data_IF_258875899581
#
_entry.id   IF_258875899581
#
_cell.length_a   1.000
_cell.length_b   1.000
_cell.length_c   1.000
_cell.angle_alpha   90.00
_cell.angle_beta   90.00
_cell.angle_gamma   90.00
#
_symmetry.space_group_name_H-M   'P 1'
#
loop_
_entity.id
_entity.type
_entity.pdbx_description
1 polymer ?
#
# COMPACT_ATOMS: atom_id res chain seq x y z
N UNK A 1 13.98 19.01 2.53
CA UNK A 1 13.94 17.93 1.79
C UNK A 1 14.83 18.27 0.50
N UNK A 2 15.02 19.20 -0.27
CA UNK A 2 15.50 19.77 -1.71
C UNK A 2 16.87 19.26 -1.63
N UNK A 3 17.52 19.91 -0.22
CA UNK A 3 18.86 19.84 -0.31
C UNK A 3 19.43 18.43 -0.66
N UNK A 4 19.15 17.39 -0.24
CA UNK A 4 19.70 15.60 -0.41
C UNK A 4 19.70 15.32 -1.94
N UNK A 5 18.76 15.74 -2.65
CA UNK A 5 18.94 15.22 -4.13
C UNK A 5 20.06 16.27 -4.58
N UNK A 6 20.29 17.11 -4.65
CA UNK A 6 21.70 17.78 -5.50
C UNK A 6 22.79 17.34 -4.97
N UNK A 7 23.10 16.37 -3.93
CA UNK A 7 23.99 16.25 -3.38
C UNK A 7 24.25 14.49 -4.29
N UNK A 8 23.02 13.78 -4.16
CA UNK A 8 22.95 12.80 -5.19
C UNK A 8 23.86 12.53 -6.73
N UNK A 9 23.12 13.66 -6.67
CA UNK A 9 23.38 13.64 -8.32
C UNK A 9 24.93 14.19 -8.59
N UNK A 10 25.39 14.58 -7.29
CA UNK A 10 26.92 15.40 -8.11
C UNK A 10 27.76 14.39 -7.26
N UNK A 11 27.04 13.24 -6.36
CA UNK A 11 27.91 12.13 -5.83
C UNK A 11 28.36 11.26 -7.27
N UNK A 12 27.14 11.00 -8.21
CA UNK A 12 27.13 10.10 -8.78
C UNK A 12 27.66 10.71 -9.72
N UNK A 13 27.84 12.40 -10.22
CA UNK A 13 28.98 12.80 -11.17
C UNK A 13 30.11 12.43 -11.13
N UNK A 14 30.67 12.89 -9.76
CA UNK A 14 32.25 13.14 -8.78
C UNK A 14 32.76 11.27 -8.89
N UNK A 15 31.97 10.63 -8.84
CA UNK A 15 32.13 8.67 -9.02
C UNK A 15 33.03 8.43 -10.32
N UNK A 16 32.09 9.06 -11.12
CA UNK A 16 32.93 9.17 -12.38
C UNK A 16 33.76 9.74 -12.55
N UNK A 17 34.11 10.96 -12.21
CA UNK A 17 35.29 11.80 -12.46
C UNK A 17 37.00 11.06 -11.57
N UNK A 18 36.45 10.13 -10.72
CA UNK A 18 37.75 9.78 -9.92
C UNK A 18 38.37 8.36 -10.18
N UNK A 19 37.75 7.47 -11.14
CA UNK A 19 37.87 6.29 -11.72
C UNK A 19 38.70 6.41 -12.78
N UNK A 20 39.84 6.43 -12.15
CA UNK A 20 41.47 6.22 -13.38
C UNK A 20 41.29 4.85 -13.85
N UNK A 21 41.80 4.74 -15.31
CA UNK A 21 41.36 3.85 -16.75
C UNK A 21 41.60 2.49 -16.14
N UNK A 22 41.17 2.07 -14.71
CA UNK A 22 40.77 0.42 -14.26
C UNK A 22 39.68 0.19 -15.15
N UNK A 23 39.09 -1.19 -15.88
CA UNK A 23 37.73 -1.21 -16.07
C UNK A 23 37.10 -1.44 -15.06
N UNK A 24 35.81 -0.91 -15.45
CA UNK A 24 35.08 -1.36 -14.14
C UNK A 24 34.76 -3.01 -14.32
N UNK A 25 34.65 -3.34 -12.98
CA UNK A 25 34.41 -4.89 -13.05
C UNK A 25 32.88 -5.30 -13.34
N UNK A 26 32.20 -6.07 -13.52
CA UNK A 26 30.61 -6.61 -13.67
C UNK A 26 29.97 -6.23 -12.43
N UNK A 27 30.97 -6.34 -11.00
CA UNK A 27 30.46 -6.21 -9.66
C UNK A 27 29.94 -4.58 -9.77
N UNK A 28 30.85 -4.10 -10.10
CA UNK A 28 30.06 -2.60 -9.73
C UNK A 28 29.23 -1.91 -11.43
N UNK A 29 29.77 -2.44 -12.57
CA UNK A 29 28.74 -2.06 -12.93
C UNK A 29 27.51 -2.68 -12.38
N UNK A 30 26.83 -4.06 -12.33
CA UNK A 30 25.47 -4.27 -11.19
C UNK A 30 25.02 -3.42 -10.29
N UNK A 31 25.97 -3.19 -9.32
CA UNK A 31 25.74 -2.30 -8.35
C UNK A 31 25.78 -0.68 -8.99
N UNK A 32 26.19 -0.05 -9.67
CA UNK A 32 25.23 0.51 -10.72
C UNK A 32 24.05 1.07 -11.19
N UNK A 33 23.76 -0.15 -12.00
CA UNK A 33 22.79 -0.22 -12.20
C UNK A 33 21.59 -0.37 -11.38
N UNK A 34 21.60 -1.35 -10.12
CA UNK A 34 21.16 -1.25 -9.02
C UNK A 34 20.41 -0.15 -8.29
N UNK A 35 21.60 0.98 -8.06
CA UNK A 35 21.21 2.49 -7.74
C UNK A 35 20.73 3.15 -9.01
N UNK A 36 20.93 3.03 -10.03
CA UNK A 36 19.93 3.67 -11.18
C UNK A 36 18.59 3.71 -11.02
N UNK A 37 18.60 1.83 -11.12
CA UNK A 37 17.00 1.07 -11.13
C UNK A 37 15.75 1.16 -9.97
N UNK A 38 16.71 1.35 -8.56
CA UNK A 38 16.48 1.67 -7.59
C UNK A 38 14.64 2.54 -7.43
N UNK A 39 13.71 2.47 -7.00
CA UNK A 39 12.98 3.58 -6.81
C UNK A 39 11.86 3.36 -6.94
N UNK A 40 10.50 4.09 -7.10
CA UNK A 40 9.18 3.97 -6.67
C UNK A 40 8.66 4.14 -7.65
N UNK A 41 8.01 3.33 -8.92
CA UNK A 41 7.31 3.28 -10.31
C UNK A 41 5.97 3.23 -10.29
N UNK A 42 5.55 3.55 -11.18
CA UNK A 42 4.16 3.52 -12.02
C UNK A 42 4.42 2.51 -13.38
N UNK A 43 3.48 1.61 -13.23
CA UNK A 43 3.13 1.29 -14.44
C UNK A 43 2.02 1.82 -15.88
N UNK A 44 2.87 2.05 -16.85
CA UNK A 44 2.35 3.42 -17.92
C UNK A 44 2.26 2.75 -18.80
N UNK A 45 2.68 1.45 -19.57
CA UNK A 45 2.41 0.66 -20.43
C UNK A 45 2.87 -0.32 -20.19
N UNK A 46 1.52 -1.64 -21.16
CA UNK A 46 2.32 -3.10 -20.82
C UNK A 46 1.83 -3.34 -22.32
N UNK A 47 2.45 -3.76 -23.36
CA UNK A 47 2.49 -4.28 -24.57
C UNK A 47 2.89 -5.70 -24.52
N UNK A 48 2.31 -6.56 -25.18
CA UNK A 48 2.68 -7.99 -26.03
C UNK A 48 3.08 -7.37 -27.49
N UNK A 49 4.07 -8.33 -28.04
CA UNK A 49 4.39 -8.23 -29.47
C UNK A 49 4.33 -9.29 -29.95
N UNK A 50 3.30 -10.26 -29.54
CA UNK A 50 2.76 -11.35 -29.96
C UNK A 50 1.32 -11.17 -30.72
N UNK A 51 0.97 -9.89 -31.04
CA UNK A 51 -0.56 -9.60 -31.18
C UNK A 51 -1.52 -10.00 -30.25
N UNK A 52 -1.65 -10.39 -29.39
CA UNK A 52 -2.65 -10.72 -28.14
C UNK A 52 -2.08 -8.90 -27.49
N UNK A 53 -2.93 -8.02 -27.91
CA UNK A 53 -3.31 -6.77 -27.44
C UNK A 53 -2.64 -6.17 -26.28
N UNK A 54 -2.16 -4.94 -26.21
CA UNK A 54 -1.44 -4.78 -24.93
C UNK A 54 -2.97 -4.18 -23.98
N UNK A 55 -2.41 -4.44 -23.05
CA UNK A 55 -3.02 -3.70 -21.94
C UNK A 55 -3.66 -2.20 -22.05
N UNK A 56 -4.45 -1.50 -22.32
CA UNK A 56 -5.78 -0.23 -22.88
C UNK A 56 -4.95 0.82 -21.78
N UNK A 57 -4.32 1.90 -21.80
CA UNK A 57 -3.60 2.69 -21.61
C UNK A 57 -4.81 3.33 -20.17
N UNK A 58 -6.10 2.93 -20.19
CA UNK A 58 -7.33 3.48 -19.42
C UNK A 58 -6.99 2.31 -18.36
N UNK A 59 -7.15 1.01 -18.26
CA UNK A 59 -6.65 0.46 -17.38
C UNK A 59 -5.16 0.34 -16.18
N UNK A 60 -4.53 1.20 -17.01
CA UNK A 60 -2.82 1.38 -15.74
C UNK A 60 -3.26 2.65 -15.34
N UNK A 61 -3.89 3.52 -15.44
CA UNK A 61 -4.28 4.94 -15.22
C UNK A 61 -5.74 5.15 -14.60
N UNK A 62 -5.40 5.99 -13.44
CA UNK A 62 -6.84 6.41 -12.79
C UNK A 62 -6.92 7.71 -13.58
N UNK A 63 -8.49 8.41 -13.45
CA UNK A 63 -9.46 9.71 -14.24
C UNK A 63 -8.20 10.71 -13.77
N UNK A 64 -7.45 10.76 -13.41
CA UNK A 64 -6.30 12.14 -12.72
C UNK A 64 -4.74 11.95 -13.75
N UNK A 65 -5.02 10.39 -14.25
CA UNK A 65 -3.55 10.38 -15.17
C UNK A 65 -2.66 9.60 -14.44
N UNK A 66 -3.14 9.05 -13.09
CA UNK A 66 -1.92 8.76 -12.26
C UNK A 66 -1.57 7.07 -12.44
N UNK A 67 -0.68 6.42 -12.04
CA UNK A 67 -0.69 5.00 -12.11
C UNK A 67 -1.54 4.16 -11.27
N UNK A 68 -1.97 3.24 -11.33
CA UNK A 68 -2.60 2.27 -10.74
C UNK A 68 -2.02 1.33 -9.66
N UNK A 69 -1.07 0.75 -10.80
CA UNK A 69 0.10 -0.28 -10.30
C UNK A 69 1.25 0.32 -10.00
N UNK A 70 1.53 0.29 -8.89
CA UNK A 70 2.96 0.78 -8.50
C UNK A 70 3.96 -0.45 -7.96
N UNK A 71 5.26 -0.04 -8.48
CA UNK A 71 6.62 -1.29 -7.93
C UNK A 71 7.74 -0.63 -7.32
N UNK A 72 7.81 -0.69 -6.17
CA UNK A 72 8.94 -0.38 -5.55
C UNK A 72 9.98 -1.11 -5.10
N UNK A 73 11.07 -0.60 -5.98
CA UNK A 73 12.38 -1.50 -5.50
C UNK A 73 13.64 -0.49 -4.76
N UNK A 74 13.17 -0.87 -3.27
CA UNK A 74 14.56 -0.59 -2.46
C UNK A 74 15.96 -0.88 -2.70
N UNK A 75 16.99 -0.14 -2.37
CA UNK A 75 18.28 -0.09 -2.40
C UNK A 75 19.10 -1.62 -1.78
N UNK A 76 18.22 -1.92 -0.20
CA UNK A 76 18.66 -3.16 0.41
C UNK A 76 17.83 -4.39 -0.60
N UNK A 77 17.55 -4.46 -1.51
CA UNK A 77 17.03 -5.44 -1.81
C UNK A 77 15.88 -6.09 -1.91
N UNK A 78 15.21 -5.12 -1.10
CA UNK A 78 12.99 -5.66 -0.72
C UNK A 78 12.66 -4.95 -2.32
N UNK A 79 11.75 -5.62 -2.54
CA UNK A 79 10.72 -4.65 -3.31
C UNK A 79 9.20 -5.14 -2.46
N UNK A 80 8.63 -4.78 -3.61
CA UNK A 80 6.82 -4.73 -3.73
C UNK A 80 6.00 -4.16 -4.39
N UNK A 81 4.80 -4.50 -4.68
CA UNK A 81 4.20 -4.18 -5.34
C UNK A 81 2.92 -3.92 -5.21
N UNK A 82 1.82 -2.49 -5.17
CA UNK A 82 0.86 -2.73 -4.34
C UNK A 82 -0.31 -1.51 -5.33
N UNK A 83 -1.08 -1.16 -5.15
CA UNK A 83 -1.97 -0.35 -6.15
C UNK A 83 -1.99 1.57 -5.36
N UNK A 84 -1.74 1.98 -6.29
CA UNK A 84 -1.25 3.48 -5.64
C UNK A 84 -2.07 4.06 -4.86
N UNK A 85 -3.86 3.65 -4.63
CA UNK A 85 -4.69 4.44 -3.70
C UNK A 85 -4.41 3.58 -2.17
N UNK A 86 -3.85 2.02 -2.19
CA UNK A 86 -3.52 1.78 -0.98
C UNK A 86 -2.24 1.18 -1.01
N UNK A 87 -0.89 2.05 -0.67
CA UNK A 87 0.60 1.50 -0.78
C UNK A 87 0.78 0.29 0.78
N UNK A 88 0.17 0.75 1.44
CA UNK A 88 0.43 -0.18 2.82
C UNK A 88 -0.24 -1.74 2.75
N UNK A 89 -0.97 -1.61 1.68
CA UNK A 89 -1.53 -3.21 1.14
C UNK A 89 -0.74 -3.47 -0.37
N UNK A 90 0.24 -4.37 0.25
CA UNK A 90 1.37 -4.69 -0.58
C UNK A 90 0.00 -6.17 -1.11
N UNK A 91 0.39 -5.86 -2.66
CA UNK A 91 -0.04 -7.08 -3.60
C UNK A 91 0.64 -8.31 -3.50
N UNK A 92 2.17 -7.66 -3.64
CA UNK A 92 3.23 -8.78 -3.54
C UNK A 92 4.40 -8.26 -3.10
N UNK A 93 5.23 -9.10 -2.21
CA UNK A 93 6.49 -9.05 -1.47
C UNK A 93 7.50 -9.18 -1.88
N UNK A 94 8.47 -8.83 -1.92
CA UNK A 94 9.36 -9.86 -2.28
C UNK A 94 10.60 -9.09 -2.35
N UNK A 95 11.93 -9.82 -3.21
CA UNK A 95 13.36 -9.16 -3.27
C UNK A 95 13.80 -9.13 -4.54
N UNK A 96 14.66 -8.21 -5.09
CA UNK A 96 14.97 -8.00 -6.78
C UNK A 96 16.58 -7.49 -6.65
N UNK A 97 16.97 -8.19 -7.44
CA UNK A 97 18.61 -7.64 -7.81
C UNK A 97 18.70 -8.07 -9.63
N UNK A 98 19.84 -6.82 -9.34
CA UNK A 98 20.52 -6.54 -11.26
C UNK A 98 21.94 -7.47 -11.25
N UNK A 99 21.63 -8.00 -12.47
CA UNK A 99 22.88 -8.71 -13.10
C UNK A 99 22.97 -8.23 -14.86
N UNK A 100 23.84 -7.89 -14.70
CA UNK A 100 23.89 -6.69 -16.04
C UNK A 100 22.72 -5.92 -16.27
N UNK A 101 22.16 -6.17 -17.51
CA UNK A 101 20.89 -5.84 -18.07
C UNK A 101 19.69 -6.97 -17.41
N UNK A 102 19.62 -7.66 -16.45
CA UNK A 102 19.02 -8.54 -16.46
C UNK A 102 18.31 -8.02 -14.72
N UNK A 103 17.13 -7.68 -14.61
CA UNK A 103 16.45 -7.11 -13.25
C UNK A 103 15.66 -8.72 -13.34
N UNK A 104 15.54 -9.64 -11.79
CA UNK A 104 15.36 -10.31 -11.34
C UNK A 104 14.38 -10.11 -10.57
N UNK A 105 13.48 -10.68 -9.67
CA UNK A 105 12.28 -10.25 -8.67
C UNK A 105 11.91 -11.40 -8.42
N UNK A 106 11.76 -11.53 -7.18
CA UNK A 106 11.23 -13.30 -6.77
C UNK A 106 10.42 -12.97 -5.22
N UNK A 107 9.34 -12.82 -5.47
CA UNK A 107 7.96 -12.69 -4.45
C UNK A 107 7.59 -14.22 -3.63
N UNK A 108 7.55 -13.58 -2.53
CA UNK A 108 7.17 -14.59 -1.57
C UNK A 108 6.02 -15.69 -2.20
N UNK A 109 4.91 -15.20 -2.45
CA UNK A 109 3.80 -15.60 -3.26
C UNK A 109 4.05 -17.08 -4.36
N UNK A 110 5.15 -16.46 -5.00
CA UNK A 110 5.79 -17.59 -6.11
C UNK A 110 6.63 -18.25 -6.20
N UNK A 111 6.50 -18.91 -6.87
CA UNK A 111 7.32 -20.70 -6.70
C UNK A 111 8.61 -19.91 -7.80
N UNK A 112 8.55 -19.13 -8.38
CA UNK A 112 9.88 -18.70 -10.04
C UNK A 112 10.22 -17.16 -9.52
N UNK A 113 11.16 -17.12 -10.21
CA UNK A 113 11.83 -15.70 -9.95
C UNK A 113 11.22 -15.19 -11.49
N UNK A 114 10.79 -14.26 -11.33
CA UNK A 114 10.87 -12.78 -12.65
C UNK A 114 11.81 -12.55 -13.00
N UNK A 115 12.26 -12.57 -14.28
CA UNK A 115 13.28 -11.52 -15.45
C UNK A 115 12.76 -11.40 -16.01
N UNK A 116 13.47 -9.98 -16.27
CA UNK A 116 13.04 -8.76 -16.86
C UNK A 116 14.47 -8.21 -17.61
N UNK A 117 14.37 -7.85 -18.95
CA UNK A 117 15.78 -7.41 -19.81
C UNK A 117 15.13 -5.84 -19.40
N UNK A 118 16.43 -5.55 -18.98
CA UNK A 118 16.53 -3.54 -19.02
C UNK A 118 16.52 -3.42 -20.34
N UNK A 119 15.67 -2.74 -20.67
CA UNK A 119 15.98 -2.23 -22.35
C UNK A 119 16.34 -0.75 -22.33
N UNK A 120 16.02 -0.07 -21.31
CA UNK A 120 16.39 1.65 -20.96
C UNK A 120 15.99 2.19 -19.72
N UNK A 121 17.33 3.13 -19.39
CA UNK A 121 16.40 3.86 -18.20
C UNK A 121 16.85 5.14 -18.54
N UNK A 122 15.92 5.85 -19.12
CA UNK A 122 16.31 7.65 -19.72
C UNK A 122 14.84 8.42 -19.18
N UNK A 123 15.43 9.31 -18.43
CA UNK A 123 14.18 10.52 -18.22
C UNK A 123 13.24 10.33 -17.46
N UNK A 124 13.32 9.04 -16.25
CA UNK A 124 13.33 8.73 -15.31
C UNK A 124 11.69 7.40 -15.98
N UNK A 125 12.12 6.65 -17.32
CA UNK A 125 11.19 5.76 -18.11
C UNK A 125 12.33 5.14 -17.38
N UNK A 126 11.42 3.81 -16.88
CA UNK A 126 12.26 2.13 -17.34
C UNK A 126 12.03 1.35 -18.01
N UNK A 127 12.21 1.33 -18.49
CA UNK A 127 11.82 0.13 -19.90
C UNK A 127 12.16 -1.38 -19.74
N UNK A 128 11.21 -2.07 -19.82
CA UNK A 128 11.44 -4.07 -19.55
C UNK A 128 10.75 -4.71 -20.39
N UNK A 129 11.60 -5.87 -20.43
CA UNK A 129 11.06 -6.78 -21.46
C UNK A 129 10.84 -8.18 -20.41
N UNK A 130 9.96 -8.87 -20.69
CA UNK A 130 9.62 -10.27 -20.33
C UNK A 130 9.20 -11.37 -21.61
N UNK A 131 9.74 -11.86 -21.69
CA UNK A 131 9.68 -12.66 -22.80
C UNK A 131 8.83 -11.83 -24.24
N UNK A 132 7.71 -11.97 -24.91
CA UNK A 132 7.01 -11.11 -25.51
C UNK A 132 6.32 -9.96 -25.19
N UNK A 133 6.41 -9.66 -23.48
CA UNK A 133 5.92 -8.60 -22.97
C UNK A 133 6.90 -7.12 -22.66
N UNK A 134 6.63 -6.07 -23.39
CA UNK A 134 7.10 -4.64 -22.60
C UNK A 134 7.11 -3.84 -21.68
N UNK A 135 7.19 -3.93 -20.53
CA UNK A 135 6.90 -2.49 -19.78
C UNK A 135 7.63 -1.69 -19.32
N UNK A 136 6.53 -0.29 -19.64
CA UNK A 136 7.14 0.66 -19.27
C UNK A 136 6.68 1.46 -18.09
N UNK A 137 7.89 1.63 -17.07
CA UNK A 137 7.53 2.00 -15.88
C UNK A 137 8.36 3.46 -15.66
N UNK A 138 7.19 4.69 -15.08
CA UNK A 138 7.44 5.87 -14.85
C UNK A 138 8.05 6.04 -13.39
N UNK A 139 9.01 6.91 -13.34
CA UNK A 139 9.57 6.75 -11.94
C UNK A 139 8.40 7.94 -11.29
N UNK A 140 7.91 7.51 -9.98
CA UNK A 140 6.81 8.18 -9.93
C UNK A 140 7.42 9.67 -8.85
N UNK A 141 6.70 11.00 -8.91
CA UNK A 141 6.91 12.13 -8.57
C UNK A 141 5.41 12.02 -7.12
N UNK A 142 5.89 13.34 -6.40
CA UNK A 142 4.37 13.50 -5.66
C UNK A 142 3.30 13.64 -6.20
N UNK A 143 2.89 14.24 -7.72
CA UNK A 143 1.89 14.42 -7.93
C UNK A 143 1.60 13.04 -8.87
N UNK A 144 2.09 12.16 -8.93
CA UNK A 144 1.46 10.81 -9.74
C UNK A 144 1.28 10.05 -8.27
N UNK A 145 1.31 10.25 -7.04
CA UNK A 145 1.20 9.43 -5.73
C UNK A 145 -0.64 10.02 -5.56
N UNK A 146 -1.47 8.86 -5.51
CA UNK A 146 -2.50 9.08 -4.56
C UNK A 146 -2.84 9.39 -3.54
N UNK A 147 -3.66 10.21 -2.89
CA UNK A 147 -3.66 10.71 -1.32
C UNK A 147 -3.90 8.92 -0.76
N UNK A 148 -2.78 9.15 0.17
CA UNK A 148 -3.18 7.63 1.36
C UNK A 148 -3.83 8.13 2.71
N UNK A 149 -4.42 7.29 2.96
CA UNK A 149 -4.98 6.97 4.30
C UNK A 149 -4.03 7.24 5.77
N UNK A 150 -4.22 8.03 6.65
CA UNK A 150 -3.52 8.37 7.79
C UNK A 150 -4.04 8.05 8.78
N UNK A 151 -5.22 8.05 9.09
CA UNK A 151 -5.84 7.18 10.17
C UNK A 151 -7.51 7.34 9.90
N UNK A 152 -7.92 7.05 10.60
CA UNK A 152 -9.64 6.41 10.66
C UNK A 152 -9.91 6.35 11.86
N UNK A 153 -10.94 7.40 12.35
CA UNK A 153 -11.32 7.66 14.05
C UNK A 153 -13.07 7.26 14.15
N UNK A 154 -13.31 6.76 15.10
CA UNK A 154 -14.93 6.14 15.54
C UNK A 154 -15.03 7.95 15.69
N UNK A 155 -16.36 7.86 15.31
CA UNK A 155 -17.27 9.83 15.67
C UNK A 155 -18.21 9.25 16.33
N UNK A 156 -18.84 10.14 17.06
CA UNK A 156 -19.96 10.10 17.88
C UNK A 156 -20.22 9.18 19.08
N UNK A 157 -19.36 9.27 19.54
CA UNK A 157 -19.10 8.45 21.05
C UNK A 157 -18.25 8.94 22.20
N UNK A 158 -18.21 10.29 22.00
CA UNK A 158 -17.84 11.17 23.17
C UNK A 158 -18.94 11.36 24.34
N UNK A 159 -20.03 11.10 24.07
CA UNK A 159 -21.24 11.06 24.98
C UNK A 159 -21.35 9.74 26.28
N UNK A 160 -20.63 9.11 25.44
CA UNK A 160 -20.63 7.64 26.04
C UNK A 160 -19.54 7.35 26.62
N UNK A 161 -17.98 8.20 26.56
CA UNK A 161 -16.99 8.31 27.22
C UNK A 161 -17.21 7.89 28.52
N UNK A 162 -16.57 6.58 29.20
CA UNK A 162 -16.46 6.86 30.52
C UNK A 162 -14.50 5.91 30.96
N UNK A 163 -13.78 6.80 31.69
CA UNK A 163 -11.95 6.29 31.97
C UNK A 163 -12.15 5.24 30.82
N UNK A 164 -11.74 6.09 29.51
CA UNK A 164 -11.32 5.32 28.26
C UNK A 164 -12.18 4.54 27.45
N UNK A 165 -13.32 4.01 28.02
CA UNK A 165 -14.11 3.42 27.59
C UNK A 165 -15.58 4.02 26.77
N UNK A 166 -16.41 3.23 25.96
CA UNK A 166 -17.22 3.49 25.44
C UNK A 166 -18.68 2.65 26.20
N UNK A 167 -19.12 3.34 27.16
CA UNK A 167 -20.32 2.75 27.65
C UNK A 167 -21.41 2.58 27.05
N UNK A 168 -22.22 1.28 27.02
CA UNK A 168 -23.60 1.37 26.28
C UNK A 168 -24.69 0.98 27.25
N UNK A 169 -25.29 1.11 27.05
CA UNK A 169 -26.90 0.46 27.80
C UNK A 169 -27.42 -0.27 26.33
N UNK A 170 -27.78 -1.28 25.93
CA UNK A 170 -28.09 -1.47 25.11
C UNK A 170 -29.97 -1.39 24.58
N UNK A 171 -30.52 -1.37 25.84
CA UNK A 171 -31.98 -0.95 26.24
C UNK A 171 -32.27 0.46 25.72
N UNK A 172 -31.43 1.36 25.52
CA UNK A 172 -31.46 2.71 25.58
C UNK A 172 -30.55 3.57 23.90
N UNK A 173 -29.08 2.69 23.45
CA UNK A 173 -28.75 2.77 22.88
C UNK A 173 -28.53 2.23 21.20
N UNK A 174 -29.30 0.80 21.43
CA UNK A 174 -29.45 0.03 20.27
C UNK A 174 -30.64 0.31 19.70
N UNK A 175 -30.74 0.42 18.58
CA UNK A 175 -32.02 0.76 17.39
C UNK A 175 -31.87 -0.68 16.80
N UNK A 176 -32.94 -1.55 16.50
CA UNK A 176 -33.66 -2.48 15.83
C UNK A 176 -32.16 -3.71 16.57
N UNK A 177 -32.01 -3.86 17.97
CA UNK A 177 -30.86 -4.59 18.27
C UNK A 177 -30.08 -4.38 18.26
N UNK A 178 -29.43 -3.33 17.65
CA UNK A 178 -27.93 -3.22 17.32
C UNK A 178 -27.29 -1.72 17.62
N UNK A 179 -26.51 -1.18 17.42
CA UNK A 179 -25.92 -0.18 17.64
C UNK A 179 -25.34 0.62 16.51
N UNK A 180 -25.26 1.18 15.72
CA UNK A 180 -24.45 1.89 14.60
C UNK A 180 -22.96 2.60 14.85
N UNK A 181 -22.03 2.27 14.70
CA UNK A 181 -21.24 2.89 14.87
C UNK A 181 -20.28 3.86 13.64
N UNK A 182 -20.10 4.98 13.46
CA UNK A 182 -19.76 5.75 12.41
C UNK A 182 -18.26 6.22 12.81
N UNK A 183 -17.55 6.55 11.73
CA UNK A 183 -15.73 6.69 11.47
C UNK A 183 -15.96 7.56 10.51
N UNK A 184 -14.89 8.23 10.20
CA UNK A 184 -14.23 9.06 9.47
C UNK A 184 -12.81 8.62 8.81
N UNK A 185 -12.38 9.23 8.14
CA UNK A 185 -10.95 9.21 7.23
C UNK A 185 -10.68 10.50 7.60
N UNK A 186 -9.24 10.55 7.41
CA UNK A 186 -7.72 11.59 6.93
C UNK A 186 -7.18 10.83 6.04
N UNK A 187 -7.43 11.93 4.47
CA UNK A 187 -7.98 12.92 4.69
C UNK A 187 -9.33 12.22 4.90
N UNK A 188 -10.37 13.52 4.59
CA UNK A 188 -11.90 13.17 4.89
C UNK A 188 -12.70 13.23 3.82
N UNK A 189 -11.67 13.40 2.47
CA UNK A 189 -12.46 13.16 1.39
C UNK A 189 -11.93 11.51 0.54
N UNK A 190 -11.14 11.21 1.87
CA UNK A 190 -10.23 9.38 0.88
C UNK A 190 -11.54 8.64 0.92
N UNK A 191 -10.83 8.17 -0.26
CA UNK A 191 -12.39 6.70 -0.85
C UNK A 191 -11.07 5.40 -0.81
N UNK A 192 -11.91 4.80 0.27
CA UNK A 192 -11.28 3.47 0.65
C UNK A 192 -11.02 2.41 -0.86
N UNK A 193 -9.97 2.29 -0.93
CA UNK A 193 -9.74 0.69 -2.33
C UNK A 193 -9.97 -0.62 -1.57
N UNK A 194 -9.94 -0.98 -0.20
CA UNK A 194 -10.90 -2.38 -0.01
C UNK A 194 -11.82 -1.38 0.92
N UNK A 195 -12.38 -2.73 0.65
CA UNK A 195 -13.92 -2.44 1.73
C UNK A 195 -13.81 -2.54 3.48
N UNK A 196 -14.01 -1.31 4.01
CA UNK A 196 -13.12 -1.79 5.77
C UNK A 196 -13.43 -3.12 5.96
N UNK A 197 -13.04 -3.45 6.72
CA UNK A 197 -12.91 -4.67 8.14
C UNK A 197 -13.24 -4.23 9.62
N UNK A 198 -14.71 -5.51 9.81
CA UNK A 198 -14.42 -5.09 11.46
C UNK A 198 -14.38 -6.48 11.94
N UNK A 199 -13.90 -6.45 13.44
CA UNK A 199 -13.13 -7.29 14.08
C UNK A 199 -13.72 -6.61 15.41
N UNK A 200 -14.59 -8.38 16.57
CA UNK A 200 -14.34 -8.24 17.33
C UNK A 200 -13.67 -8.80 18.46
N UNK A 201 -12.85 -7.91 19.51
CA UNK A 201 -12.24 -9.22 19.84
C UNK A 201 -12.42 -10.23 20.92
N UNK A 202 -14.15 -9.95 20.83
CA UNK A 202 -14.78 -10.84 21.81
C UNK A 202 -16.28 -10.93 21.65
N UNK A 203 -16.42 -12.02 20.54
CA UNK A 203 -17.81 -12.21 19.80
C UNK A 203 -18.80 -12.99 20.71
N UNK A 204 -18.11 -13.40 21.57
CA UNK A 204 -19.53 -14.08 22.99
C UNK A 204 -19.87 -12.66 23.74
N UNK A 205 -19.25 -11.45 23.29
CA UNK A 205 -19.85 -10.49 24.62
C UNK A 205 -20.69 -9.78 23.06
N UNK A 206 -19.89 -9.70 22.11
CA UNK A 206 -21.07 -8.78 20.82
C UNK A 206 -20.15 -9.06 19.78
N UNK A 207 -20.86 -8.88 18.43
CA UNK A 207 -20.33 -9.21 17.10
C UNK A 207 -20.35 -7.52 16.61
N UNK A 208 -19.59 -7.67 15.43
CA UNK A 208 -19.89 -6.68 14.61
C UNK A 208 -20.23 -6.86 13.34
N UNK A 209 -20.76 -6.21 11.86
CA UNK A 209 -20.79 -6.56 10.93
C UNK A 209 -19.99 -5.78 10.10
N UNK A 210 -20.32 -5.78 8.38
CA UNK A 210 -19.54 -5.42 7.81
C UNK A 210 -19.70 -3.81 7.48
N UNK A 211 -21.04 -3.54 7.61
CA UNK A 211 -21.53 -2.21 8.01
C UNK A 211 -21.58 -0.97 9.64
N UNK A 212 -20.25 -1.99 10.19
CA UNK A 212 -20.45 -1.60 11.56
C UNK A 212 -21.38 -1.71 12.65
N UNK A 213 -22.24 -2.25 12.09
CA UNK A 213 -23.69 -2.54 13.03
C UNK A 213 -22.60 -3.59 14.72
N UNK A 214 -23.10 -3.26 15.46
CA UNK A 214 -23.06 -3.71 16.92
C UNK A 214 -24.36 -4.94 17.76
N UNK A 215 -23.88 -5.73 17.44
CA UNK A 215 -25.26 -6.99 18.11
C UNK A 215 -24.84 -7.97 19.28
N UNK A 216 -25.15 -7.10 20.42
CA UNK A 216 -24.92 -8.28 21.86
C UNK A 216 -25.37 -9.73 21.54
N UNK A 217 -24.67 -10.83 22.37
CA UNK A 217 -25.01 -11.86 21.88
C UNK A 217 -26.15 -12.61 22.59
N UNK A 218 -27.26 -13.25 22.40
CA UNK A 218 -28.38 -13.01 23.03
C UNK A 218 -27.95 -13.58 24.38
N UNK A 219 -28.46 -13.12 25.70
CA UNK A 219 -28.71 -13.62 27.15
C UNK A 219 -27.07 -13.26 27.39
N UNK A 220 -26.58 -11.91 27.30
CA UNK A 220 -25.06 -11.49 27.55
C UNK A 220 -26.67 -10.28 28.23
N UNK A 221 -25.80 -9.73 29.66
CA UNK A 221 -26.36 -8.48 30.01
C UNK A 221 -24.99 -7.60 30.66
N UNK A 222 -23.68 -8.04 30.41
CA UNK A 222 -22.84 -7.27 30.90
C UNK A 222 -21.94 -7.89 29.81
N UNK A 223 -20.83 -6.81 29.63
CA UNK A 223 -19.11 -7.46 29.04
C UNK A 223 -18.65 -6.25 27.82
N UNK A 224 -17.42 -6.45 27.88
CA UNK A 224 -16.47 -5.88 27.62
C UNK A 224 -15.55 -6.45 25.90
N UNK A 225 -15.87 -5.59 24.99
CA UNK A 225 -15.38 -6.18 23.86
C UNK A 225 -14.24 -5.15 23.29
N UNK A 226 -13.02 -5.18 22.45
CA UNK A 226 -12.76 -4.16 21.48
C UNK A 226 -13.18 -4.46 20.11
N UNK A 227 -13.35 -3.43 19.40
CA UNK A 227 -14.22 -3.66 18.15
C UNK A 227 -12.75 -2.67 17.03
N UNK A 228 -12.42 -3.93 15.93
CA UNK A 228 -11.03 -3.16 15.21
C UNK A 228 -11.78 -2.60 14.31
N UNK A 229 -11.49 -1.70 13.53
CA UNK A 229 -11.91 -1.04 12.05
C UNK A 229 -9.97 -1.14 11.40
N UNK A 230 -10.49 -1.70 10.27
CA UNK A 230 -9.25 -1.95 9.22
C UNK A 230 -9.74 -1.57 7.95
N UNK A 231 -8.93 -0.36 7.30
CA UNK A 231 -9.43 -0.13 6.06
C UNK A 231 -7.57 0.61 5.72
N UNK A 232 -7.69 -0.21 4.40
CA UNK A 232 -6.05 0.04 3.48
C UNK A 232 -4.93 0.08 4.35
N UNK A 233 -4.85 -0.79 5.54
CA UNK A 233 -3.86 -0.89 6.04
C UNK A 233 -3.35 0.10 7.59
N UNK A 234 -4.94 0.63 7.18
CA UNK A 234 -4.68 1.45 8.38
C UNK A 234 -5.78 0.78 9.62
N UNK A 235 -5.65 0.88 11.02
CA UNK A 235 -6.57 0.44 11.87
C UNK A 235 -6.60 1.57 12.96
N UNK A 236 -7.87 1.21 13.65
CA UNK A 236 -8.46 2.30 14.67
C UNK A 236 -9.20 1.13 15.34
N UNK A 237 -9.24 1.12 17.13
CA UNK A 237 -9.51 0.57 17.86
C UNK A 237 -10.90 1.10 18.66
N UNK A 238 -11.68 0.95 19.06
CA UNK A 238 -12.68 1.01 20.36
C UNK A 238 -12.88 0.07 21.30
N UNK A 239 -12.66 0.26 22.69
CA UNK A 239 -13.19 -0.22 23.72
C UNK A 239 -14.37 -0.30 24.05
N UNK A 240 -15.59 -0.89 23.82
CA UNK A 240 -17.30 -1.04 24.65
C UNK A 240 -17.55 -1.63 25.54
N UNK A 241 -17.95 -1.06 26.41
CA UNK A 241 -18.56 -1.65 27.12
C UNK A 241 -20.17 -1.55 27.65
N UNK A 242 -20.68 -3.04 27.68
CA UNK A 242 -22.10 -3.19 27.98
C UNK A 242 -22.64 -2.83 29.65
N UNK A 243 -23.50 -2.31 29.36
CA UNK A 243 -24.07 -2.64 31.21
C UNK A 243 -25.31 -2.25 31.31
N UNK A 244 -26.19 -3.69 31.34
CA UNK A 244 -27.64 -3.69 31.13
C UNK A 244 -27.93 -3.03 32.96
N UNK A 245 -28.66 -1.62 33.09
CA UNK A 245 -29.04 -1.37 34.36
C UNK A 245 -30.07 -1.49 34.33
N UNK A 246 -30.18 -2.30 35.95
CA UNK A 246 -31.60 -3.01 36.37
C UNK A 246 -32.42 -1.98 36.86
#
# INVERSE_FOLDING_TARGET
MKKFFIAFAAFATALMMTVSCDEITDEQKDGLTKVLVAGEYGVISMTGTDGMGGFDADLLTDDAGRPIMIWAMSLDGSCFIANNKAWRVHTLDGTWDVSGMTLTMSYESYSKDESYEIISFENGLLKLRSGQVEIVLKRLTDADKCPQLQSVNFTGLDLFMNNGKVVLDPRIQFTDGYYQLTWEYDPADYEPYLTPAFESSDPDVATVNADGRISMKPGVTSGETTITLTCDGVAASVTLKFIVVV
#
